data_IF_990359950121
#
_entry.id   IF_990359950121
#
_cell.length_a   1.000
_cell.length_b   1.000
_cell.length_c   1.000
_cell.angle_alpha   90.00
_cell.angle_beta   90.00
_cell.angle_gamma   90.00
#
_symmetry.space_group_name_H-M   'P 1'
#
loop_
_entity.id
_entity.type
_entity.pdbx_description
1 polymer ?
#
# COMPACT_ATOMS: atom_id res chain seq x y z
N UNK A 1 -9.28 22.86 -36.21
CA UNK A 1 -9.25 20.79 -35.87
C UNK A 1 -9.05 21.04 -34.38
N UNK A 2 -9.50 21.26 -33.55
CA UNK A 2 -8.84 21.37 -31.88
C UNK A 2 -7.84 20.30 -31.81
N UNK A 3 -6.98 20.12 -31.46
CA UNK A 3 -5.53 19.46 -31.59
C UNK A 3 -5.97 18.55 -30.52
N UNK A 4 -5.98 17.08 -30.42
CA UNK A 4 -6.33 15.97 -29.79
C UNK A 4 -5.90 16.39 -28.02
N UNK A 5 -6.20 16.61 -27.45
CA UNK A 5 -5.80 16.45 -25.73
C UNK A 5 -4.71 15.63 -25.39
N UNK A 6 -3.89 15.38 -25.64
CA UNK A 6 -2.83 14.31 -24.87
C UNK A 6 -3.25 14.05 -23.21
N UNK A 7 -3.90 12.96 -23.13
CA UNK A 7 -3.62 12.32 -21.54
C UNK A 7 -2.56 12.91 -20.44
N UNK A 8 -2.64 13.41 -19.63
CA UNK A 8 -1.52 14.05 -18.44
C UNK A 8 -1.16 12.91 -17.61
N UNK A 9 0.38 12.64 -17.11
CA UNK A 9 0.48 11.31 -15.67
C UNK A 9 -0.31 12.58 -14.64
N UNK A 10 -0.55 11.49 -13.64
CA UNK A 10 -1.07 12.18 -12.28
C UNK A 10 -0.26 10.44 -11.43
N UNK A 11 0.71 10.76 -10.35
CA UNK A 11 1.42 10.01 -9.61
C UNK A 11 0.53 9.62 -8.99
N UNK A 12 -0.69 10.37 -7.89
CA UNK A 12 -1.73 9.44 -6.94
C UNK A 12 -2.79 10.11 -7.18
N UNK A 13 -4.17 9.37 -6.46
CA UNK A 13 -5.55 9.71 -6.01
C UNK A 13 -5.41 10.59 -5.07
N UNK A 14 -6.54 11.64 -5.00
CA UNK A 14 -6.60 12.55 -3.95
C UNK A 14 -7.26 11.90 -2.36
N UNK A 15 -6.51 11.93 -1.24
CA UNK A 15 -6.93 11.04 -0.26
C UNK A 15 -8.51 11.62 -0.27
N UNK A 16 -9.39 13.14 -0.02
CA UNK A 16 -10.50 13.71 0.10
C UNK A 16 -10.52 14.15 -1.15
N UNK A 17 -11.90 13.66 -2.07
CA UNK A 17 -12.84 14.07 -2.89
C UNK A 17 -13.48 15.41 -3.41
N UNK A 18 -13.54 15.78 -1.26
CA UNK A 18 -14.13 17.07 -1.67
C UNK A 18 -14.06 17.68 -0.61
N UNK A 19 -13.94 18.67 -0.37
CA UNK A 19 -13.73 20.34 0.69
C UNK A 19 -14.80 20.99 0.84
N UNK A 20 -15.67 21.59 1.98
CA UNK A 20 -16.90 22.17 1.92
C UNK A 20 -16.59 22.72 3.57
N UNK A 21 -17.08 24.44 3.38
CA UNK A 21 -16.86 25.11 4.59
C UNK A 21 -18.22 24.74 5.90
N UNK A 22 -17.52 24.55 7.44
CA UNK A 22 -18.80 24.19 8.18
C UNK A 22 -19.84 24.96 8.29
N UNK A 23 -19.29 26.30 7.48
CA UNK A 23 -21.26 27.52 8.20
C UNK A 23 -21.56 28.13 6.77
N UNK A 24 -21.72 27.14 5.95
CA UNK A 24 -22.44 28.05 4.67
C UNK A 24 -23.00 26.58 3.72
N UNK A 25 -24.68 26.54 3.22
CA UNK A 25 -25.19 26.22 2.60
C UNK A 25 -24.56 26.29 0.96
N UNK A 26 -23.39 26.02 1.36
CA UNK A 26 -22.60 26.78 -0.23
C UNK A 26 -23.33 25.66 -1.45
N UNK A 27 -24.38 26.42 -1.92
CA UNK A 27 -24.65 25.40 -3.13
C UNK A 27 -23.93 25.48 -4.14
N UNK A 28 -23.09 26.69 -4.75
CA UNK A 28 -21.82 26.71 -5.41
C UNK A 28 -20.55 26.00 -5.26
N UNK A 29 -20.65 24.73 -6.13
CA UNK A 29 -19.17 23.48 -6.10
C UNK A 29 -18.28 24.55 -7.43
N UNK A 30 -17.04 23.98 -6.76
CA UNK A 30 -15.83 24.54 -7.73
C UNK A 30 -15.55 23.00 -8.43
N UNK A 31 -15.47 22.52 -9.61
CA UNK A 31 -14.91 21.21 -9.91
C UNK A 31 -13.46 21.59 -10.44
N UNK A 32 -12.28 20.48 -9.27
CA UNK A 32 -11.07 20.98 -9.63
C UNK A 32 -10.35 19.50 -10.13
N UNK A 33 -9.62 19.46 -11.76
CA UNK A 33 -9.42 18.58 -12.27
C UNK A 33 -8.19 17.73 -11.27
N UNK A 34 -8.23 16.29 -11.08
CA UNK A 34 -7.07 15.30 -11.36
C UNK A 34 -5.79 16.22 -11.22
N UNK A 35 -5.47 16.57 -12.53
CA UNK A 35 -4.08 17.22 -13.39
C UNK A 35 -3.59 18.51 -11.97
N UNK A 36 -5.09 19.42 -11.72
CA UNK A 36 -4.78 20.68 -11.14
C UNK A 36 -4.15 20.50 -9.72
N UNK A 37 -4.72 19.35 -8.88
CA UNK A 37 -4.50 18.59 -8.03
C UNK A 37 -3.07 17.94 -7.33
N UNK A 38 -2.86 17.17 -8.81
CA UNK A 38 -1.33 16.83 -8.62
C UNK A 38 -0.33 17.70 -8.94
N UNK A 39 -0.72 18.85 -9.68
CA UNK A 39 0.22 20.13 -9.65
C UNK A 39 0.44 21.16 -7.96
N UNK A 40 -0.46 20.98 -7.55
CA UNK A 40 -0.34 21.51 -6.23
C UNK A 40 0.46 20.71 -4.87
N UNK A 41 -0.02 19.61 -5.33
CA UNK A 41 0.35 18.54 -4.39
C UNK A 41 2.09 18.86 -4.77
N UNK A 42 2.09 18.47 -5.94
CA UNK A 42 3.91 18.33 -6.70
C UNK A 42 4.19 19.82 -6.06
N UNK A 43 3.89 21.15 -6.13
CA UNK A 43 4.65 22.29 -6.39
C UNK A 43 4.59 22.98 -4.83
N UNK A 44 3.39 23.07 -4.44
CA UNK A 44 3.41 23.28 -2.96
C UNK A 44 3.36 22.59 -2.00
N UNK A 45 3.14 21.71 -1.91
CA UNK A 45 3.22 20.59 -0.67
C UNK A 45 4.67 19.32 -0.95
N UNK A 46 4.76 19.20 -1.88
CA UNK A 46 6.23 18.64 -2.27
C UNK A 46 7.79 19.36 -2.54
N UNK A 47 7.35 20.59 -2.46
CA UNK A 47 8.23 21.84 -2.86
C UNK A 47 8.64 21.66 -4.57
N UNK A 48 8.54 20.83 -4.95
CA UNK A 48 9.33 20.61 -6.51
C UNK A 48 8.64 21.82 -7.46
N UNK A 49 10.30 21.69 -8.07
CA UNK A 49 9.91 23.36 -9.24
C UNK A 49 9.19 23.03 -10.15
N UNK A 50 8.52 23.72 -10.95
CA UNK A 50 7.96 23.81 -11.78
C UNK A 50 8.56 22.50 -13.27
N UNK A 51 9.18 22.86 -13.28
CA UNK A 51 9.95 21.91 -14.59
C UNK A 51 10.23 20.23 -13.87
N UNK A 52 10.70 19.74 -12.33
CA UNK A 52 10.75 19.14 -11.96
C UNK A 52 8.65 17.93 -12.14
N UNK A 53 7.95 19.26 -12.13
CA UNK A 53 7.14 18.57 -12.22
C UNK A 53 6.15 18.19 -13.12
N UNK A 54 6.75 19.14 -14.18
CA UNK A 54 6.18 18.72 -15.97
C UNK A 54 6.52 17.78 -16.05
N UNK A 55 8.15 17.27 -15.61
CA UNK A 55 8.79 15.67 -16.11
C UNK A 55 7.87 14.93 -15.84
N UNK A 56 7.54 15.03 -14.38
CA UNK A 56 6.72 14.09 -13.61
C UNK A 56 5.51 14.02 -14.09
N UNK A 57 4.71 14.73 -14.65
CA UNK A 57 3.59 14.60 -15.11
C UNK A 57 3.44 14.49 -17.12
N UNK A 58 4.65 14.71 -17.20
CA UNK A 58 5.42 14.02 -19.16
C UNK A 58 4.58 14.81 -19.69
N UNK A 59 4.39 16.34 -19.15
CA UNK A 59 3.63 17.93 -19.92
C UNK A 59 4.69 18.75 -20.28
N UNK A 60 4.39 19.53 -20.59
CA UNK A 60 5.33 20.72 -21.32
C UNK A 60 5.40 21.87 -20.66
N UNK A 61 6.45 22.12 -19.90
CA UNK A 61 6.60 23.24 -18.50
C UNK A 61 5.42 24.31 -18.55
N UNK A 62 5.27 24.99 -20.53
CA UNK A 62 4.26 25.91 -20.38
C UNK A 62 2.54 25.48 -19.80
N UNK A 63 2.39 24.20 -19.91
CA UNK A 63 1.08 23.30 -19.68
C UNK A 63 1.22 23.15 -18.37
N UNK A 64 2.06 22.92 -17.70
CA UNK A 64 2.28 22.77 -15.63
C UNK A 64 2.12 24.07 -15.69
N UNK A 65 2.21 25.63 -16.03
CA UNK A 65 1.82 27.06 -15.30
C UNK A 65 0.89 26.95 -15.18
N UNK A 66 0.10 26.59 -16.96
CA UNK A 66 -1.06 26.90 -16.90
C UNK A 66 -2.02 26.45 -16.19
N UNK A 67 -1.98 24.68 -15.94
CA UNK A 67 -2.91 24.16 -15.01
C UNK A 67 -2.65 24.43 -13.80
N UNK A 68 -1.18 25.16 -13.04
CA UNK A 68 -0.96 25.41 -11.63
C UNK A 68 -1.64 26.90 -11.17
N UNK A 69 -1.93 27.79 -12.49
CA UNK A 69 -2.75 29.13 -12.55
C UNK A 69 -4.29 28.81 -12.31
N UNK A 70 -4.61 27.69 -13.00
CA UNK A 70 -6.29 27.55 -12.43
C UNK A 70 -6.44 27.41 -11.51
N UNK A 71 -5.50 25.68 -11.11
CA UNK A 71 -6.04 25.48 -9.64
C UNK A 71 -5.53 26.11 -8.47
N UNK A 72 -4.99 27.39 -8.71
CA UNK A 72 -4.93 27.96 -8.03
C UNK A 72 -6.02 29.37 -7.67
N UNK A 73 -6.46 29.64 -8.89
CA UNK A 73 -7.53 30.50 -8.92
C UNK A 73 -8.39 29.47 -8.18
N UNK A 74 -8.84 28.58 -8.74
CA UNK A 74 -10.09 27.59 -8.13
C UNK A 74 -10.07 27.69 -6.83
N UNK A 75 -8.84 27.70 -6.11
CA UNK A 75 -8.89 27.20 -4.56
C UNK A 75 -8.76 28.51 -4.08
N UNK A 76 -8.15 29.94 -4.79
CA UNK A 76 -8.42 31.01 -3.97
C UNK A 76 -9.74 31.61 -3.74
N UNK A 77 -10.65 31.05 -5.08
CA UNK A 77 -12.07 31.10 -5.09
C UNK A 77 -12.60 30.67 -4.22
N UNK A 78 -12.37 29.55 -3.85
CA UNK A 78 -12.80 28.51 -2.57
C UNK A 78 -12.81 28.86 -1.35
N UNK A 79 -11.75 29.22 -1.05
CA UNK A 79 -11.57 30.02 0.49
C UNK A 79 -12.17 31.25 0.61
N UNK A 80 -12.24 32.01 -0.83
CA UNK A 80 -12.64 33.53 -0.37
C UNK A 80 -14.38 33.53 -0.43
N UNK A 81 -14.95 32.80 -1.17
CA UNK A 81 -16.00 32.59 -1.39
C UNK A 81 -16.99 31.84 -1.00
N UNK A 82 -16.46 30.77 -0.43
CA UNK A 82 -16.68 29.89 0.80
C UNK A 82 -18.00 28.78 0.18
N UNK A 83 -16.80 28.20 -1.38
CA UNK A 83 -17.32 27.07 -2.41
C UNK A 83 -16.44 25.86 -1.62
N UNK A 84 -17.91 24.76 -1.66
CA UNK A 84 -17.30 23.36 -2.05
C UNK A 84 -16.25 23.30 -3.34
N UNK A 85 -15.19 22.70 -2.72
CA UNK A 85 -14.24 22.04 -4.16
C UNK A 85 -14.71 20.62 -4.20
N UNK A 86 -14.69 20.26 -5.53
CA UNK A 86 -15.10 18.85 -5.59
C UNK A 86 -13.75 17.98 -6.57
N UNK A 87 -13.46 17.22 -6.33
CA UNK A 87 -12.03 17.01 -7.31
C UNK A 87 -12.62 15.86 -8.12
N UNK A 88 -12.84 16.47 -9.46
CA UNK A 88 -13.40 15.34 -10.69
C UNK A 88 -12.97 15.39 -12.05
N UNK A 89 -12.81 14.42 -12.64
CA UNK A 89 -12.59 15.14 -13.67
C UNK A 89 -11.14 15.31 -14.02
N UNK A 90 -10.70 15.39 -15.56
CA UNK A 90 -9.27 15.56 -16.32
C UNK A 90 -9.24 14.74 -17.20
N UNK A 91 -8.24 14.97 -17.92
CA UNK A 91 -7.67 13.91 -19.05
C UNK A 91 -5.95 13.36 -18.74
N UNK A 92 -6.53 12.28 -17.96
CA UNK A 92 -5.34 11.89 -17.24
C UNK A 92 -5.08 10.46 -17.46
N UNK A 93 -3.83 9.55 -17.47
CA UNK A 93 -3.03 8.73 -17.69
C UNK A 93 -2.29 8.22 -16.20
N UNK A 94 -2.29 7.10 -15.58
CA UNK A 94 -1.77 6.84 -14.28
C UNK A 94 0.09 6.73 -14.56
N UNK A 95 0.86 7.22 -13.96
CA UNK A 95 2.19 7.17 -14.42
C UNK A 95 2.10 5.59 -13.44
N UNK A 96 2.08 4.27 -13.87
CA UNK A 96 2.47 3.09 -13.60
C UNK A 96 3.69 2.47 -12.82
N UNK A 97 4.74 3.62 -13.60
CA UNK A 97 5.92 2.95 -12.97
C UNK A 97 6.53 2.88 -11.53
N UNK A 98 5.63 2.67 -10.51
CA UNK A 98 5.82 1.91 -9.43
C UNK A 98 4.84 1.01 -9.55
N UNK A 99 5.62 0.01 -9.80
CA UNK A 99 4.81 -1.58 -10.09
C UNK A 99 3.54 -1.64 -10.14
N UNK A 100 2.69 -2.45 -11.32
CA UNK A 100 1.28 -2.36 -11.49
C UNK A 100 0.63 -3.37 -10.43
N UNK A 101 1.62 -3.61 -9.64
CA UNK A 101 0.40 -4.76 -8.28
C UNK A 101 0.32 -4.39 -7.54
N UNK A 102 0.69 -3.10 -6.68
CA UNK A 102 -0.11 -3.03 -5.54
C UNK A 102 -0.24 -1.22 -6.07
N UNK A 103 -1.90 -1.25 -6.23
CA UNK A 103 -2.37 0.53 -5.83
C UNK A 103 -2.01 1.48 -4.92
N UNK A 104 -1.56 2.32 -5.06
CA UNK A 104 -1.35 3.25 -3.48
C UNK A 104 -2.65 3.41 -3.00
N UNK A 105 -2.75 2.89 -1.76
CA UNK A 105 -3.43 3.01 -0.84
C UNK A 105 -3.64 4.79 -0.35
N UNK A 106 -5.25 5.36 -0.83
CA UNK A 106 -5.07 6.57 0.26
C UNK A 106 -5.45 6.65 1.38
N UNK A 107 -4.73 7.40 2.53
CA UNK A 107 -4.93 7.79 3.88
C UNK A 107 -6.01 7.63 4.41
N UNK A 108 -7.54 6.87 4.08
CA UNK A 108 -8.29 7.06 4.65
C UNK A 108 -9.18 5.29 3.77
N UNK A 109 -8.18 4.81 2.97
CA UNK A 109 -8.36 3.53 3.10
C UNK A 109 -7.94 2.20 3.83
N UNK A 110 -8.26 1.40 4.18
CA UNK A 110 -8.08 0.38 4.88
C UNK A 110 -7.42 -0.86 4.02
N UNK A 111 -6.34 -1.06 4.32
CA UNK A 111 -5.92 -2.57 3.15
C UNK A 111 -5.69 -3.39 4.10
N UNK A 112 -6.26 -4.87 3.78
CA UNK A 112 -5.88 -5.83 4.19
C UNK A 112 -5.43 -6.90 3.58
N UNK A 113 -4.45 -7.63 3.77
CA UNK A 113 -3.83 -8.88 2.91
C UNK A 113 -3.91 -9.87 3.74
N UNK A 114 -4.47 -10.86 2.90
CA UNK A 114 -4.39 -12.16 2.96
C UNK A 114 -3.95 -13.19 2.23
N UNK A 115 -3.36 -14.38 3.17
CA UNK A 115 -2.48 -14.83 2.18
C UNK A 115 -3.20 -15.93 1.37
N UNK A 116 -2.57 -15.66 0.26
CA UNK A 116 -4.02 -16.63 -1.17
C UNK A 116 -2.95 -17.92 -1.27
N UNK A 117 -4.14 -18.98 -1.66
CA UNK A 117 -3.75 -19.84 -2.84
C UNK A 117 -5.13 -20.50 -3.10
N UNK A 118 -5.00 -20.82 -4.06
CA UNK A 118 -5.98 -21.11 -5.19
C UNK A 118 -7.09 -21.03 -4.71
N UNK A 119 -7.56 -19.53 -4.00
CA UNK A 119 -8.99 -19.31 -3.45
C UNK A 119 -9.23 -19.64 -2.09
N UNK A 120 -8.17 -19.54 -1.16
CA UNK A 120 -8.01 -20.42 0.39
C UNK A 120 -7.43 -19.79 0.80
N UNK A 121 -7.00 -19.37 2.35
CA UNK A 121 -5.86 -18.93 2.85
C UNK A 121 -4.98 -19.94 3.37
N UNK A 122 -4.03 -19.90 2.82
CA UNK A 122 -2.58 -20.67 2.66
C UNK A 122 -2.25 -20.69 4.70
N UNK A 123 -1.96 -21.64 5.15
CA UNK A 123 -1.96 -22.32 6.42
C UNK A 123 -0.10 -21.66 6.48
N UNK A 124 0.73 -21.65 5.69
CA UNK A 124 2.28 -21.21 6.07
C UNK A 124 2.56 -20.17 5.78
N UNK A 125 2.21 -18.95 6.48
CA UNK A 125 2.71 -17.34 5.61
C UNK A 125 4.49 -17.32 5.38
N UNK A 126 5.27 -18.15 5.74
CA UNK A 126 6.73 -18.29 5.74
C UNK A 126 6.64 -18.72 4.29
N UNK A 127 6.13 -19.42 3.51
CA UNK A 127 6.34 -20.26 2.31
C UNK A 127 4.86 -19.55 0.92
N UNK A 128 4.27 -19.12 1.57
CA UNK A 128 3.19 -18.10 0.68
C UNK A 128 3.91 -17.79 -0.60
N UNK A 129 3.61 -17.58 -1.50
CA UNK A 129 3.48 -17.01 -2.63
C UNK A 129 2.87 -15.90 -3.28
N UNK A 130 1.90 -16.35 -2.93
CA UNK A 130 0.99 -14.74 -2.92
C UNK A 130 0.05 -14.37 -2.33
N UNK A 131 -0.52 -12.84 -1.95
CA UNK A 131 -1.05 -12.10 -0.99
C UNK A 131 -2.03 -11.79 -2.19
N UNK A 132 -3.21 -11.64 -1.36
CA UNK A 132 -4.68 -10.90 -1.71
C UNK A 132 -5.14 -9.73 -0.93
N UNK A 133 -5.01 -8.43 -1.59
CA UNK A 133 -4.96 -7.48 -0.88
C UNK A 133 -6.19 -7.00 -1.48
N UNK A 134 -6.64 -6.83 0.09
CA UNK A 134 -8.09 -5.69 -0.14
C UNK A 134 -7.95 -4.63 -0.27
N UNK A 135 -8.78 -3.43 -0.45
CA UNK A 135 -8.84 -2.11 -0.42
C UNK A 135 -10.34 -2.01 0.21
N UNK A 136 -10.55 -1.50 1.34
CA UNK A 136 -11.85 -0.73 2.46
C UNK A 136 -11.92 0.24 2.11
N UNK A 137 -12.57 0.93 1.72
CA UNK A 137 -13.72 2.43 1.80
C UNK A 137 -14.98 2.11 2.66
N UNK A 138 -15.03 3.26 3.87
CA UNK A 138 -16.74 3.09 4.44
C UNK A 138 -17.05 1.33 4.76
N UNK A 139 -16.10 0.49 4.90
CA UNK A 139 -16.99 -0.96 5.63
C UNK A 139 -17.03 -1.31 3.95
N UNK A 140 -16.96 -1.38 2.76
CA UNK A 140 -16.71 -2.31 1.69
C UNK A 140 -15.12 -2.29 1.07
N UNK A 141 -15.12 -2.90 0.39
CA UNK A 141 -14.23 -3.53 -0.62
C UNK A 141 -14.64 -2.72 -1.88
N UNK A 142 -13.76 -1.97 -1.83
CA UNK A 142 -13.52 -0.51 -3.35
C UNK A 142 -12.44 -1.64 -4.59
N UNK A 143 -11.58 -2.30 -4.28
CA UNK A 143 -10.86 -3.16 -4.93
C UNK A 143 -10.19 -4.66 -4.24
N UNK A 144 -9.67 -5.17 -4.86
CA UNK A 144 -8.99 -6.85 -4.77
C UNK A 144 -8.09 -6.94 -5.76
N UNK A 145 -6.71 -7.38 -5.26
CA UNK A 145 -5.64 -7.62 -6.65
C UNK A 145 -5.28 -8.48 -5.68
N UNK A 146 -4.30 -9.60 -6.75
CA UNK A 146 -3.71 -10.84 -6.24
C UNK A 146 -2.18 -10.38 -6.45
N UNK A 147 -1.26 -10.05 -5.47
CA UNK A 147 0.06 -10.02 -5.61
C UNK A 147 0.93 -11.26 -5.22
N UNK A 148 2.26 -11.47 -6.51
CA UNK A 148 2.99 -12.32 -5.64
C UNK A 148 4.04 -11.74 -4.56
N UNK A 149 4.51 -12.79 -3.83
CA UNK A 149 5.82 -12.06 -3.29
C UNK A 149 7.52 -12.11 -4.23
N UNK A 150 7.24 -12.57 -5.50
CA UNK A 150 8.25 -11.73 -6.50
C UNK A 150 9.69 -12.76 -5.85
N UNK A 151 9.83 -13.71 -4.67
CA UNK A 151 10.46 -14.60 -4.09
C UNK A 151 11.41 -13.78 -2.95
N UNK A 152 10.54 -13.04 -2.11
CA UNK A 152 11.07 -12.27 -0.79
C UNK A 152 10.49 -13.71 0.43
N UNK A 153 11.95 -13.86 0.35
CA UNK A 153 11.89 -14.75 1.66
C UNK A 153 11.36 -14.45 2.76
N UNK A 154 11.47 -15.49 3.49
CA UNK A 154 10.50 -15.14 4.94
C UNK A 154 10.48 -13.91 6.03
N UNK A 155 11.51 -13.59 6.15
CA UNK A 155 12.44 -11.99 6.55
C UNK A 155 12.12 -10.77 6.17
N UNK A 156 11.78 -10.85 4.51
CA UNK A 156 11.20 -9.98 3.66
C UNK A 156 10.03 -9.56 3.26
N UNK A 157 8.76 -10.19 3.57
CA UNK A 157 7.51 -10.31 4.08
C UNK A 157 6.97 -9.47 4.54
N UNK A 158 7.56 -9.00 5.82
CA UNK A 158 7.11 -8.01 6.80
C UNK A 158 7.47 -6.54 5.90
N UNK A 159 8.61 -6.19 5.71
CA UNK A 159 9.25 -4.96 4.50
C UNK A 159 8.20 -4.93 3.26
N UNK A 160 7.83 -5.87 2.88
CA UNK A 160 6.99 -5.85 1.51
C UNK A 160 5.53 -5.38 1.94
N UNK A 161 5.09 -5.72 3.05
CA UNK A 161 3.70 -5.80 3.29
C UNK A 161 3.95 -4.39 3.82
N UNK A 162 4.77 -3.79 4.64
CA UNK A 162 4.66 -2.44 5.07
C UNK A 162 4.61 -1.34 4.03
N UNK A 163 5.55 -1.36 2.84
CA UNK A 163 5.86 -0.76 1.73
C UNK A 163 4.86 -0.90 0.92
N UNK A 164 3.62 -1.72 1.30
CA UNK A 164 2.41 -2.15 0.33
C UNK A 164 1.10 -1.33 0.94
N UNK A 165 1.91 -0.50 2.40
CA UNK A 165 0.40 -0.22 3.21
C UNK A 165 -0.35 -0.95 3.90
N UNK A 166 -0.04 -2.48 3.66
CA UNK A 166 -1.15 -3.12 4.83
C UNK A 166 -1.47 -2.62 6.07
N UNK A 167 -2.30 -2.19 6.45
CA UNK A 167 -3.10 -2.16 8.01
C UNK A 167 -2.85 -3.22 8.67
N UNK A 168 -3.72 -4.69 8.05
CA UNK A 168 -4.53 -5.62 8.86
C UNK A 168 -3.80 -6.86 7.85
N UNK A 169 -3.03 -8.07 8.31
CA UNK A 169 -2.71 -9.08 8.04
C UNK A 169 -3.33 -10.35 8.47
N UNK A 170 -4.21 -11.18 7.63
CA UNK A 170 -5.31 -12.53 7.79
C UNK A 170 -4.13 -13.69 7.29
N UNK A 171 -4.37 -14.47 7.97
CA UNK A 171 -3.03 -15.69 7.85
C UNK A 171 -3.82 -17.08 8.26
N UNK A 172 -3.20 -17.85 7.85
CA UNK A 172 -3.11 -19.56 8.90
C UNK A 172 -2.26 -19.82 10.02
N UNK A 173 -1.30 -20.04 9.62
CA UNK A 173 -0.11 -20.18 10.98
C UNK A 173 0.84 -19.43 10.51
N UNK A 174 1.49 -18.86 11.52
CA UNK A 174 2.41 -17.47 11.34
C UNK A 174 3.38 -17.96 12.55
N UNK A 175 5.14 -18.15 11.99
CA UNK A 175 5.80 -18.15 13.15
C UNK A 175 6.08 -16.96 14.12
N UNK A 176 6.65 -17.32 15.34
CA UNK A 176 6.78 -15.97 16.37
C UNK A 176 7.59 -15.25 16.08
N UNK A 177 8.83 -15.14 15.01
CA UNK A 177 9.86 -14.50 14.16
C UNK A 177 9.39 -13.30 13.38
N UNK A 178 7.71 -13.79 12.60
CA UNK A 178 7.14 -13.16 11.68
C UNK A 178 6.42 -12.52 12.26
N UNK A 179 5.56 -12.59 13.46
CA UNK A 179 4.68 -11.75 14.32
C UNK A 179 5.77 -10.45 14.59
N UNK A 180 6.27 -10.86 15.77
CA UNK A 180 7.29 -9.43 15.80
C UNK A 180 7.86 -8.68 14.37
N UNK A 181 7.93 -9.40 13.88
CA UNK A 181 8.12 -8.36 12.32
C UNK A 181 6.53 -7.54 11.89
N UNK A 182 5.46 -8.05 11.92
CA UNK A 182 4.61 -7.41 12.00
C UNK A 182 3.85 -6.36 13.00
N UNK A 183 4.35 -6.46 14.12
CA UNK A 183 3.92 -5.93 15.23
C UNK A 183 4.89 -4.81 14.89
N UNK A 184 6.51 -4.98 15.16
CA UNK A 184 7.52 -3.58 14.39
C UNK A 184 6.94 -2.85 13.20
N UNK A 185 6.18 -3.31 11.85
CA UNK A 185 5.76 -2.65 11.40
C UNK A 185 4.54 -2.37 11.28
N UNK A 186 3.68 -2.10 12.67
CA UNK A 186 2.74 -1.82 13.08
C UNK A 186 1.26 -2.17 12.04
N UNK A 187 1.20 -3.55 12.05
CA UNK A 187 0.40 -4.21 10.90
C UNK A 187 -0.32 -5.40 11.94
N UNK A 188 -2.10 -5.09 12.17
CA UNK A 188 -2.66 -6.10 12.89
C UNK A 188 -2.49 -7.03 12.55
N UNK A 189 -2.57 -8.44 13.41
CA UNK A 189 -2.55 -9.77 12.42
C UNK A 189 -3.40 -10.63 13.44
N UNK A 190 -4.18 -11.04 12.21
CA UNK A 190 -5.46 -12.12 12.81
C UNK A 190 -4.29 -13.43 11.72
N UNK A 191 -4.03 -14.54 12.87
CA UNK A 191 -3.63 -15.53 12.85
C UNK A 191 -4.41 -17.22 13.04
N UNK A 192 -4.29 -17.77 12.37
CA UNK A 192 -5.25 -19.29 12.80
C UNK A 192 -6.36 -19.48 11.99
N UNK A 193 -6.85 -18.78 10.71
CA UNK A 193 -7.85 -18.61 10.46
C UNK A 193 -7.29 -19.58 8.65
N UNK A 194 -8.31 -20.56 8.45
CA UNK A 194 -8.70 -21.60 7.34
C UNK A 194 -10.31 -21.04 6.95
N UNK A 195 -10.40 -21.38 5.63
CA UNK A 195 -11.40 -21.48 4.82
C UNK A 195 -11.07 -20.47 3.08
N UNK A 196 -12.10 -19.86 3.12
CA UNK A 196 -12.10 -18.78 1.71
C UNK A 196 -11.10 -17.65 1.82
N UNK A 197 -10.51 -17.34 1.41
CA UNK A 197 -9.77 -15.66 1.83
C UNK A 197 -10.80 -14.28 1.55
N UNK A 198 -11.91 -14.37 0.57
CA UNK A 198 -13.08 -13.23 0.37
C UNK A 198 -14.02 -13.35 1.71
N UNK A 199 -14.47 -14.77 2.79
CA UNK A 199 -14.93 -15.27 3.69
C UNK A 199 -14.43 -14.76 5.16
N UNK A 200 -13.36 -14.95 4.56
CA UNK A 200 -12.43 -13.80 5.72
C UNK A 200 -12.43 -12.21 5.72
N UNK A 201 -12.24 -11.82 4.73
CA UNK A 201 -12.81 -10.59 4.69
C UNK A 201 -13.97 -10.03 5.19
N UNK A 202 -14.97 -10.82 4.83
CA UNK A 202 -16.38 -10.72 5.24
C UNK A 202 -16.59 -10.78 6.69
N UNK A 203 -15.81 -11.45 7.60
CA UNK A 203 -16.10 -12.05 8.61
C UNK A 203 -15.35 -10.52 9.23
N UNK A 204 -14.15 -10.37 8.62
CA UNK A 204 -13.54 -9.57 9.57
C UNK A 204 -14.08 -7.75 9.54
N UNK A 205 -14.64 -7.78 8.07
CA UNK A 205 -16.03 -6.38 8.68
C UNK A 205 -16.76 -6.58 9.05
N UNK A 206 -17.26 -7.78 9.25
CA UNK A 206 -18.59 -8.09 10.42
C UNK A 206 -18.07 -8.15 12.18
N UNK A 207 -16.69 -7.72 12.28
CA UNK A 207 -15.85 -8.06 13.57
C UNK A 207 -16.14 -9.36 14.36
N UNK A 208 -16.21 -10.49 13.31
CA UNK A 208 -16.81 -11.30 14.40
C UNK A 208 -15.21 -12.44 14.36
N UNK A 209 -14.19 -11.95 13.37
CA UNK A 209 -13.37 -12.39 13.45
C UNK A 209 -12.50 -12.76 14.53
N UNK A 210 -11.70 -13.80 14.89
CA UNK A 210 -11.23 -13.90 16.40
C UNK A 210 -9.65 -13.40 16.51
N UNK A 211 -9.62 -12.51 16.81
CA UNK A 211 -8.06 -12.55 16.88
C UNK A 211 -7.22 -13.08 17.46
N UNK A 212 -6.61 -14.18 17.31
CA UNK A 212 -5.76 -15.28 17.92
C UNK A 212 -4.40 -14.86 17.78
N UNK A 213 -4.26 -13.93 19.73
CA UNK A 213 -3.08 -12.84 19.98
C UNK A 213 -1.92 -14.41 19.84
N UNK A 214 -1.92 -15.18 19.39
CA UNK A 214 -0.80 -16.76 19.42
C UNK A 214 -1.05 -17.22 18.58
N UNK A 215 -0.80 -17.26 17.23
CA UNK A 215 -1.21 -18.64 16.35
C UNK A 215 0.38 -19.21 16.38
N UNK A 216 0.55 -19.92 17.38
CA UNK A 216 1.61 -20.57 17.60
C UNK A 216 1.83 -21.47 16.59
N UNK A 217 2.43 -21.30 15.90
CA UNK A 217 3.32 -22.85 14.96
C UNK A 217 3.20 -23.76 16.32
N UNK A 218 2.64 -24.83 16.64
CA UNK A 218 2.60 -26.05 17.54
C UNK A 218 3.69 -27.09 16.70
N UNK A 219 5.26 -26.16 17.53
CA UNK A 219 6.27 -26.75 16.74
C UNK A 219 5.90 -28.28 17.64
N UNK A 220 5.86 -29.27 16.91
CA UNK A 220 5.63 -30.97 16.89
C UNK A 220 6.98 -30.92 17.50
N UNK A 221 7.39 -31.22 18.49
CA UNK A 221 8.49 -31.81 18.83
C UNK A 221 8.90 -33.32 18.21
N UNK A 222 9.69 -33.15 17.37
CA UNK A 222 10.18 -34.06 16.64
C UNK A 222 11.87 -34.07 17.56
N UNK A 223 11.69 -34.71 18.69
CA UNK A 223 12.94 -35.66 18.89
C UNK A 223 14.10 -35.84 17.64
N UNK A 224 14.89 -35.26 17.52
CA UNK A 224 16.37 -35.43 17.05
C UNK A 224 16.89 -36.52 17.42
N UNK A 225 16.39 -37.52 16.81
CA UNK A 225 17.28 -38.85 17.01
C UNK A 225 17.98 -39.25 15.46
N UNK A 226 18.78 -39.00 16.02
CA UNK A 226 20.02 -39.82 14.57
C UNK A 226 20.25 -38.73 13.32
N UNK A 227 20.85 -38.58 13.27
CA UNK A 227 21.90 -39.41 11.99
C UNK A 227 22.02 -37.60 10.44
N UNK A 228 23.15 -37.08 11.50
CA UNK A 228 23.71 -36.25 10.38
C UNK A 228 25.30 -35.64 10.68
N UNK A 229 26.25 -36.73 10.14
CA UNK A 229 27.52 -36.07 10.65
C UNK A 229 27.84 -34.72 10.01
N UNK A 230 28.44 -34.00 11.25
CA UNK A 230 29.22 -33.16 11.75
C UNK A 230 30.60 -33.34 11.05
N UNK A 231 31.61 -33.05 10.19
CA UNK A 231 33.33 -33.24 9.98
C UNK A 231 33.46 -31.76 10.78
N UNK A 232 34.44 -32.62 11.37
CA UNK A 232 35.49 -31.98 12.49
C UNK A 232 36.17 -31.02 11.60
N UNK A 233 35.75 -29.44 11.88
CA UNK A 233 36.48 -28.77 11.58
C UNK A 233 37.72 -28.06 13.04
N UNK A 234 38.76 -28.46 12.46
CA UNK A 234 40.20 -28.68 13.30
C UNK A 234 40.49 -27.20 13.25
N UNK A 235 40.55 -26.29 14.73
CA UNK A 235 40.90 -25.17 14.77
C UNK A 235 42.17 -25.46 15.42
N UNK A 236 43.83 -24.97 14.31
CA UNK A 236 44.66 -25.43 15.25
C UNK A 236 45.56 -24.19 15.31
N UNK A 237 45.65 -24.49 16.94
CA UNK A 237 46.26 -23.10 17.68
C UNK A 237 48.11 -23.01 17.20
N UNK A 238 48.50 -22.01 17.19
CA UNK A 238 49.97 -21.66 17.50
C UNK A 238 51.22 -22.67 17.02
N UNK A 239 52.03 -21.72 16.65
CA UNK A 239 53.54 -21.23 17.26
C UNK A 239 54.19 -21.00 16.07
N UNK A 240 55.05 -19.87 16.22
CA UNK A 240 56.23 -19.31 15.67
C UNK A 240 57.25 -19.08 16.52
N UNK A 241 58.25 -20.45 16.79
CA UNK A 241 59.32 -20.13 17.40
C UNK A 241 60.88 -19.96 16.67
N UNK A 242 61.84 -19.38 17.11
CA UNK A 242 63.21 -19.26 16.72
C UNK A 242 63.81 -20.51 16.60
N UNK A 243 64.63 -20.30 15.81
CA UNK A 243 65.82 -20.46 15.56
C UNK A 243 66.66 -20.07 13.85
#
# INVERSE_FOLDING_TARGET
MPRPQKSRRICCYPDYWSFAPDHDNASDTIIMSLDEFETIRLIDHQSKTQEQCASAMNVARTTVTAIYDSARKKLAAALVEGKRIVISGGNYILDNTISEEIAQKGSMIMRIAVTYENGQIFQHFGRTEQFKLYDIADGKIINEQVTGTHGAGHGALAGFLKSAGVDVLICGGIGGGAQMAMNEAGITLYGGNTGSADEAVASFLADTLTQNSNPTCDHHSHEHGEGHSCGEHKCGGHSCGNH
#
